data_IF_468757141069
#
_entry.id   IF_468757141069
#
_cell.length_a   1.000
_cell.length_b   1.000
_cell.length_c   1.000
_cell.angle_alpha   90.00
_cell.angle_beta   90.00
_cell.angle_gamma   90.00
#
_symmetry.space_group_name_H-M   'P 1'
#
loop_
_entity.id
_entity.type
_entity.pdbx_description
1 polymer ?
#
# COMPACT_ATOMS: atom_id res chain seq x y z
N UNK A 1 30.16 11.44 33.44
CA UNK A 1 29.61 10.44 31.68
C UNK A 1 29.08 9.40 32.58
N UNK A 2 27.72 8.87 32.31
CA UNK A 2 27.21 7.82 32.77
C UNK A 2 27.33 6.79 31.60
N UNK A 3 28.25 5.45 32.58
CA UNK A 3 28.63 4.17 31.96
C UNK A 3 27.68 3.42 32.03
N UNK A 4 26.73 3.67 32.06
CA UNK A 4 25.54 3.13 31.72
C UNK A 4 24.58 2.69 30.81
N UNK A 5 24.60 1.38 30.41
CA UNK A 5 24.07 0.64 28.95
C UNK A 5 23.22 1.16 28.50
N UNK A 6 22.62 1.85 27.18
CA UNK A 6 21.25 1.96 26.96
C UNK A 6 20.55 1.03 27.58
N UNK A 7 18.85 1.65 27.33
CA UNK A 7 17.94 0.93 27.66
C UNK A 7 17.35 0.20 26.23
N UNK A 8 17.16 -1.05 25.99
CA UNK A 8 17.09 -1.85 24.94
C UNK A 8 14.96 -1.58 24.89
N UNK A 9 14.56 -1.02 23.45
CA UNK A 9 13.07 -0.96 23.40
C UNK A 9 12.39 -1.78 23.36
N UNK A 10 11.04 -2.14 24.38
CA UNK A 10 10.43 -2.82 24.60
C UNK A 10 9.68 -4.03 23.02
N UNK A 11 9.76 -2.96 21.87
CA UNK A 11 9.10 -2.95 20.66
C UNK A 11 9.78 -4.06 19.78
N UNK A 12 11.13 -4.26 19.92
CA UNK A 12 12.17 -5.13 19.72
C UNK A 12 12.10 -6.52 20.14
N UNK A 13 12.23 -7.78 19.54
CA UNK A 13 12.33 -8.97 19.93
C UNK A 13 13.83 -9.28 20.94
N UNK A 14 13.94 -9.79 21.92
CA UNK A 14 15.12 -9.90 22.27
C UNK A 14 16.14 -10.65 21.82
N UNK A 15 15.90 -11.07 21.24
CA UNK A 15 16.63 -12.07 19.78
C UNK A 15 17.62 -11.00 18.85
N UNK A 16 16.98 -10.37 18.66
CA UNK A 16 17.69 -9.25 17.68
C UNK A 16 17.75 -7.98 18.32
N UNK A 17 17.44 -7.67 19.77
CA UNK A 17 18.64 -6.75 20.92
C UNK A 17 19.63 -7.34 20.93
N UNK A 18 20.15 -8.75 21.47
CA UNK A 18 21.51 -9.42 22.04
C UNK A 18 22.06 -9.22 20.76
N UNK A 19 21.43 -9.66 19.35
CA UNK A 19 22.26 -9.32 18.10
C UNK A 19 23.03 -8.13 17.90
N UNK A 20 22.03 -6.81 18.43
CA UNK A 20 22.83 -5.87 18.00
C UNK A 20 23.89 -5.19 19.15
N UNK A 21 23.67 -5.93 20.77
CA UNK A 21 24.78 -5.45 21.59
C UNK A 21 26.24 -6.57 21.29
N UNK A 22 26.08 -7.48 20.12
CA UNK A 22 27.05 -8.13 19.92
C UNK A 22 27.81 -7.24 18.75
N UNK A 23 27.07 -6.62 18.25
CA UNK A 23 27.83 -5.56 17.12
C UNK A 23 28.76 -4.57 17.24
N UNK A 24 29.58 -4.12 16.44
CA UNK A 24 30.54 -2.94 16.37
C UNK A 24 30.41 -1.52 16.64
N UNK A 25 30.45 -0.31 17.08
CA UNK A 25 29.64 0.69 16.85
C UNK A 25 29.29 0.81 15.40
N UNK A 26 30.25 0.67 14.98
CA UNK A 26 30.13 0.82 13.26
C UNK A 26 29.33 0.54 12.32
N UNK A 27 28.99 -1.00 12.93
CA UNK A 27 28.08 -1.34 12.51
C UNK A 27 26.58 -1.45 13.03
N UNK A 28 26.46 -1.18 14.38
CA UNK A 28 25.43 -0.42 14.66
C UNK A 28 25.03 1.27 13.51
N UNK A 29 25.77 1.96 13.60
CA UNK A 29 25.97 3.02 12.65
C UNK A 29 25.10 2.77 10.75
N UNK A 30 25.76 1.39 10.59
CA UNK A 30 25.51 0.56 9.39
C UNK A 30 24.01 0.55 9.21
N UNK A 31 23.60 -0.28 10.69
CA UNK A 31 22.21 -0.73 10.76
C UNK A 31 21.03 0.27 11.08
N UNK A 32 21.47 1.65 11.26
CA UNK A 32 20.80 2.58 12.05
C UNK A 32 20.30 3.14 10.59
N UNK A 33 21.36 3.84 9.87
CA UNK A 33 21.06 4.35 8.36
C UNK A 33 19.89 3.56 7.27
N UNK A 34 20.77 2.48 7.25
CA UNK A 34 19.46 0.88 6.68
C UNK A 34 18.42 1.02 7.38
N UNK A 35 18.07 0.87 8.06
CA UNK A 35 16.84 1.21 9.30
C UNK A 35 16.05 2.49 8.94
N UNK A 36 16.81 2.92 8.81
CA UNK A 36 16.29 4.97 8.23
C UNK A 36 15.82 5.06 6.91
N UNK A 37 16.41 4.85 6.16
CA UNK A 37 15.69 4.42 4.83
C UNK A 37 15.09 3.23 4.19
N UNK A 38 14.95 2.15 4.91
CA UNK A 38 13.99 0.93 4.96
C UNK A 38 12.64 1.62 5.53
N UNK A 39 12.77 2.32 6.85
CA UNK A 39 11.42 3.17 6.91
C UNK A 39 10.61 4.18 6.51
N UNK A 40 11.87 5.11 5.38
CA UNK A 40 11.32 6.51 4.24
C UNK A 40 10.73 5.25 3.08
N UNK A 41 11.30 4.28 2.73
CA UNK A 41 11.11 3.24 1.72
C UNK A 41 9.30 2.85 1.73
N UNK A 42 9.06 2.09 2.99
CA UNK A 42 8.03 1.41 3.64
C UNK A 42 6.73 2.36 3.58
N UNK A 43 7.27 3.77 4.20
CA UNK A 43 6.41 4.78 4.77
C UNK A 43 5.73 5.48 3.23
N UNK A 44 6.74 5.52 2.15
CA UNK A 44 6.27 6.34 0.93
C UNK A 44 5.54 5.23 0.01
N UNK A 45 5.72 3.38 0.03
CA UNK A 45 5.00 2.27 -0.31
C UNK A 45 3.63 2.57 -0.10
N UNK A 46 3.77 2.18 1.62
CA UNK A 46 2.19 2.69 2.23
C UNK A 46 0.83 3.64 1.86
N UNK A 47 1.99 5.17 1.63
CA UNK A 47 1.64 6.12 1.04
C UNK A 47 1.27 6.10 -0.43
N UNK A 48 1.97 5.37 -1.71
CA UNK A 48 1.32 5.27 -2.84
C UNK A 48 0.72 4.13 -2.65
N UNK A 49 0.29 3.20 -1.96
CA UNK A 49 -0.61 2.22 -1.91
C UNK A 49 -2.38 2.76 -1.41
N UNK A 50 -1.88 3.54 -0.54
CA UNK A 50 -3.61 4.33 -0.66
C UNK A 50 -3.81 5.47 -1.34
N UNK A 51 -2.98 5.59 -2.35
CA UNK A 51 -2.85 6.85 -3.45
C UNK A 51 -3.49 6.24 -4.31
N UNK A 52 -2.63 4.34 -4.90
CA UNK A 52 -2.83 3.70 -6.05
C UNK A 52 -4.26 3.25 -5.86
N UNK A 53 -4.94 3.13 -4.64
CA UNK A 53 -6.53 3.21 -4.37
C UNK A 53 -7.61 3.90 -4.66
N UNK A 54 -6.93 5.31 -5.05
CA UNK A 54 -7.49 5.89 -5.49
C UNK A 54 -7.34 6.16 -7.09
N UNK A 55 -6.13 5.93 -7.31
CA UNK A 55 -5.68 6.43 -8.67
C UNK A 55 -5.60 5.15 -9.50
N UNK A 56 -6.19 3.65 -9.36
CA UNK A 56 -6.86 2.66 -10.22
C UNK A 56 -7.65 3.92 -11.22
N UNK A 57 -7.07 4.95 -11.81
CA UNK A 57 -7.60 5.17 -13.44
C UNK A 57 -6.46 4.00 -14.20
N UNK A 58 -7.36 2.68 -14.62
CA UNK A 58 -6.71 1.88 -15.57
C UNK A 58 -7.25 2.93 -17.07
N UNK A 59 -6.39 2.82 -17.66
CA UNK A 59 -6.35 3.47 -19.07
C UNK A 59 -7.47 3.25 -19.84
N UNK A 60 -8.72 3.42 -20.36
CA UNK A 60 -9.56 3.44 -20.99
C UNK A 60 -9.25 2.10 -21.55
N UNK A 61 -10.11 1.12 -21.42
CA UNK A 61 -10.07 -0.19 -22.16
C UNK A 61 -11.27 -0.02 -23.16
N UNK A 62 -10.29 -0.78 -24.24
CA UNK A 62 -11.01 -0.76 -25.18
C UNK A 62 -12.68 -1.71 -25.34
N UNK A 63 -12.96 -2.26 -24.24
CA UNK A 63 -14.22 -2.75 -24.21
C UNK A 63 -15.48 -2.01 -23.11
N UNK A 64 -15.12 -0.58 -23.68
CA UNK A 64 -16.13 0.33 -22.89
C UNK A 64 -17.81 0.08 -23.58
N UNK A 65 -18.52 -0.05 -23.12
CA UNK A 65 -19.82 -0.33 -23.57
C UNK A 65 -20.13 0.95 -24.07
N UNK A 66 -21.38 1.75 -25.09
CA UNK A 66 -21.84 2.85 -25.72
C UNK A 66 -22.48 3.45 -24.56
N UNK A 67 -23.35 2.50 -23.41
CA UNK A 67 -24.27 3.25 -22.60
C UNK A 67 -23.31 3.91 -20.77
N UNK A 68 -21.38 3.58 -21.79
CA UNK A 68 -20.75 3.88 -19.90
C UNK A 68 -20.08 5.43 -20.58
N UNK A 69 -20.35 6.34 -19.93
CA UNK A 69 -19.22 7.80 -20.94
C UNK A 69 -17.81 7.69 -20.44
N UNK A 70 -16.96 7.67 -21.81
CA UNK A 70 -15.59 7.59 -21.68
C UNK A 70 -14.71 8.29 -20.77
N UNK A 71 -14.98 9.72 -19.13
CA UNK A 71 -14.91 9.65 -18.08
C UNK A 71 -15.42 8.67 -16.99
N UNK A 72 -15.93 7.24 -16.97
CA UNK A 72 -15.97 6.52 -15.76
C UNK A 72 -14.85 5.68 -15.43
N UNK A 73 -15.00 5.94 -14.61
CA UNK A 73 -13.62 5.12 -13.63
C UNK A 73 -14.01 3.47 -13.21
N UNK A 74 -12.99 2.66 -13.36
CA UNK A 74 -13.23 1.31 -12.95
C UNK A 74 -13.04 1.47 -11.06
N UNK A 75 -14.01 0.85 -10.60
CA UNK A 75 -14.14 0.62 -9.16
C UNK A 75 -14.14 -1.17 -8.59
N UNK A 76 -13.32 -1.62 -8.07
CA UNK A 76 -13.56 -2.47 -7.43
C UNK A 76 -14.58 -2.56 -6.11
N UNK A 77 -15.70 -3.59 -6.27
CA UNK A 77 -16.95 -3.93 -5.45
C UNK A 77 -16.35 -4.86 -4.18
N UNK A 78 -15.85 -5.46 -3.59
CA UNK A 78 -15.87 -6.84 -2.52
C UNK A 78 -17.36 -6.83 -1.85
N UNK A 79 -17.71 -8.37 -2.11
CA UNK A 79 -18.75 -8.98 -2.01
C UNK A 79 -18.76 -10.19 -1.46
N UNK A 80 -19.56 -10.56 -0.63
CA UNK A 80 -19.11 -12.36 0.21
C UNK A 80 -17.55 -12.88 -0.64
N UNK A 81 -16.37 -12.22 0.02
CA UNK A 81 -15.33 -12.41 -0.65
C UNK A 81 -14.74 -12.51 -1.93
N UNK A 82 -15.76 -12.19 -2.79
CA UNK A 82 -16.07 -11.99 -4.07
C UNK A 82 -15.37 -10.72 -4.78
N UNK A 83 -14.58 -10.02 -5.64
CA UNK A 83 -14.32 -9.18 -6.51
C UNK A 83 -14.59 -8.56 -7.63
N UNK A 84 -15.20 -8.08 -7.41
CA UNK A 84 -16.22 -7.18 -9.12
C UNK A 84 -15.20 -5.96 -9.67
N UNK A 85 -15.10 -5.72 -10.60
CA UNK A 85 -15.29 -4.59 -11.56
C UNK A 85 -16.47 -4.00 -12.21
N UNK A 86 -16.74 -2.47 -11.41
CA UNK A 86 -17.41 -1.71 -11.55
C UNK A 86 -17.29 -0.60 -12.70
N UNK A 87 -17.76 -0.01 -13.27
CA UNK A 87 -17.77 1.47 -14.22
C UNK A 87 -18.53 2.52 -13.18
N UNK A 88 -17.29 3.58 -12.58
CA UNK A 88 -18.21 4.64 -12.07
C UNK A 88 -18.25 5.35 -12.95
N UNK A 89 -19.45 6.98 -13.19
CA UNK A 89 -18.81 8.27 -13.44
C UNK A 89 -20.31 9.09 -12.84
N UNK A 90 -19.73 10.48 -12.96
CA UNK A 90 -20.89 11.20 -12.61
C UNK A 90 -22.12 11.25 -13.80
N UNK A 91 -23.62 12.14 -13.50
CA UNK A 91 -24.24 12.05 -14.51
C UNK A 91 -25.22 13.34 -13.57
N UNK A 92 -24.35 14.39 -13.67
CA UNK A 92 -24.55 15.62 -12.99
C UNK A 92 -24.87 15.35 -11.44
N UNK A 93 -25.67 15.11 -10.70
CA UNK A 93 -25.65 15.29 -9.43
C UNK A 93 -25.77 13.78 -8.67
N UNK A 94 -25.52 13.06 -10.20
CA UNK A 94 -26.17 10.96 -9.51
C UNK A 94 -24.95 10.90 -9.87
N UNK A 95 -24.33 9.84 -9.01
CA UNK A 95 -23.47 8.74 -9.02
C UNK A 95 -24.31 7.03 -9.60
N UNK A 96 -23.54 6.96 -11.30
CA UNK A 96 -24.11 6.02 -11.99
C UNK A 96 -23.21 4.72 -11.70
N UNK A 97 -23.74 3.62 -11.97
CA UNK A 97 -22.57 2.62 -11.75
C UNK A 97 -23.05 1.27 -12.58
N UNK A 98 -22.11 0.85 -13.47
CA UNK A 98 -22.25 -0.56 -14.51
C UNK A 98 -21.65 -1.42 -14.22
N UNK A 99 -22.23 -2.34 -14.30
CA UNK A 99 -21.02 -4.11 -13.90
C UNK A 99 -20.25 -4.74 -14.90
N UNK A 100 -19.05 -4.40 -14.87
CA UNK A 100 -18.24 -4.85 -15.86
C UNK A 100 -18.10 -6.34 -16.06
N UNK A 101 -17.65 -6.88 -14.86
CA UNK A 101 -17.02 -8.10 -15.09
C UNK A 101 -16.74 -8.74 -13.41
N UNK A 102 -16.07 -9.97 -13.34
CA UNK A 102 -15.78 -10.59 -12.03
C UNK A 102 -14.32 -9.80 -12.22
N UNK A 103 -13.38 -9.74 -11.09
CA UNK A 103 -11.88 -9.56 -10.89
C UNK A 103 -11.36 -11.24 -10.68
N UNK A 104 -10.68 -11.71 -12.01
CA UNK A 104 -10.16 -12.62 -12.06
C UNK A 104 -8.90 -12.63 -10.88
N UNK A 105 -9.29 -13.74 -10.05
CA UNK A 105 -7.69 -13.26 -8.86
C UNK A 105 -6.42 -13.74 -10.45
N UNK A 106 -5.58 -13.16 -10.33
CA UNK A 106 -4.18 -13.57 -11.14
C UNK A 106 -3.47 -14.70 -10.32
N UNK A 107 -3.16 -15.91 -11.21
CA UNK A 107 -2.70 -16.53 -9.93
C UNK A 107 -1.52 -16.81 -8.97
#
# INVERSE_FOLDING_TARGET
>A
MSYEPPTPPSSLPTDLVNTLNEYTPERLHDVATYAEELAEHKEREARLQEEGDRDKVEERPDDLPDDVPAKATITIKEINDNRYYYWQWRDGDKIRSQYKGPVTPDE
#
